data_IF_182326040552
#
_entry.id   IF_182326040552
#
_cell.length_a   1.000
_cell.length_b   1.000
_cell.length_c   1.000
_cell.angle_alpha   90.00
_cell.angle_beta   90.00
_cell.angle_gamma   90.00
#
_symmetry.space_group_name_H-M   'P 1'
#
loop_
_entity.id
_entity.type
_entity.pdbx_description
1 polymer ?
#
# COMPACT_ATOMS: atom_id res chain seq x y z
N UNK A 1 -4.33 0.04 -31.33
CA UNK A 1 -3.91 0.25 -29.77
C UNK A 1 -4.08 -0.52 -28.92
N UNK A 2 -3.16 -1.66 -28.24
CA UNK A 2 -3.07 -2.80 -26.99
C UNK A 2 -4.25 -2.17 -25.83
N UNK A 3 -5.08 -2.71 -25.86
CA UNK A 3 -5.96 -1.90 -24.71
C UNK A 3 -5.24 -3.10 -23.35
N UNK A 4 -4.74 -1.80 -22.75
CA UNK A 4 -3.90 -2.59 -20.82
C UNK A 4 -5.19 -2.91 -20.14
N UNK A 5 -5.41 -4.63 -20.31
CA UNK A 5 -5.77 -4.88 -19.62
C UNK A 5 -5.64 -4.94 -18.01
N UNK A 6 -6.75 -4.20 -17.19
CA UNK A 6 -6.24 -3.82 -15.80
C UNK A 6 -5.71 -5.24 -14.99
N UNK A 7 -4.56 -4.74 -14.39
CA UNK A 7 -3.99 -5.91 -13.48
C UNK A 7 -5.14 -6.33 -12.17
N UNK A 8 -5.09 -8.06 -12.54
CA UNK A 8 -6.03 -8.27 -11.47
C UNK A 8 -5.42 -8.06 -10.38
N UNK A 9 -6.76 -7.29 -9.46
CA UNK A 9 -6.52 -6.77 -7.95
C UNK A 9 -6.78 -8.12 -7.00
N UNK A 10 -6.05 -8.62 -6.07
CA UNK A 10 -6.06 -9.05 -4.82
C UNK A 10 -7.36 -9.01 -3.91
N UNK A 11 -7.95 -7.66 -3.74
CA UNK A 11 -8.71 -6.79 -2.72
C UNK A 11 -8.91 -5.43 -2.57
N UNK A 12 -9.48 -5.13 -1.93
CA UNK A 12 -9.38 -3.54 -1.35
C UNK A 12 -9.29 -3.63 -0.09
N UNK A 13 -8.39 -2.33 0.31
CA UNK A 13 -8.24 -1.75 1.90
C UNK A 13 -8.71 -0.77 2.59
N UNK A 14 -8.83 -0.22 3.92
CA UNK A 14 -8.77 1.12 3.97
C UNK A 14 -6.97 0.71 4.95
N UNK A 15 -6.60 1.95 5.21
CA UNK A 15 -5.06 2.02 6.27
C UNK A 15 -5.77 2.13 7.69
N UNK A 16 -5.23 1.49 8.33
CA UNK A 16 -6.03 2.02 9.50
C UNK A 16 -4.90 2.18 10.74
N UNK A 17 -3.37 1.98 10.07
CA UNK A 17 -2.35 2.52 10.77
C UNK A 17 -1.32 3.54 9.91
N UNK A 18 -0.96 4.49 10.19
CA UNK A 18 -0.56 5.60 9.29
C UNK A 18 1.40 4.67 9.25
N UNK A 19 1.78 4.57 8.23
CA UNK A 19 3.38 4.08 8.01
C UNK A 19 3.73 4.43 6.71
N UNK A 20 5.06 4.04 6.40
CA UNK A 20 6.04 4.33 5.06
C UNK A 20 5.49 3.12 3.87
N UNK A 21 5.20 3.33 2.87
CA UNK A 21 5.22 2.74 1.52
C UNK A 21 6.45 2.54 1.24
N UNK A 22 6.64 1.69 0.39
CA UNK A 22 8.39 1.28 0.44
C UNK A 22 8.11 0.67 -1.64
N UNK A 23 9.67 0.75 -1.81
CA UNK A 23 9.99 0.58 -3.07
C UNK A 23 10.33 -1.14 -3.24
N UNK A 24 10.75 -1.74 -2.15
CA UNK A 24 10.87 -3.65 -1.74
C UNK A 24 9.98 -3.27 -0.36
N UNK A 25 9.34 -4.99 -0.21
CA UNK A 25 9.35 -5.45 1.08
C UNK A 25 10.27 -5.64 1.73
N UNK A 26 11.01 -4.58 2.83
CA UNK A 26 11.79 -4.41 3.54
C UNK A 26 12.03 -3.06 4.31
N UNK A 27 12.39 -3.44 5.34
CA UNK A 27 12.45 -2.63 6.26
C UNK A 27 13.83 -1.34 6.27
N UNK A 28 14.30 -0.64 5.08
CA UNK A 28 15.88 -0.15 5.18
C UNK A 28 15.37 1.57 4.95
N UNK A 29 15.95 2.50 5.03
CA UNK A 29 15.70 4.18 4.80
C UNK A 29 15.76 4.20 3.34
N UNK A 30 16.29 3.23 2.48
CA UNK A 30 16.11 3.54 0.94
C UNK A 30 14.97 3.31 0.58
N UNK A 31 14.34 2.45 0.65
CA UNK A 31 13.04 1.87 0.45
C UNK A 31 11.68 2.86 0.48
N UNK A 32 12.07 3.61 1.31
CA UNK A 32 10.83 4.57 1.55
C UNK A 32 10.49 5.49 0.48
N UNK A 33 9.75 5.29 0.36
CA UNK A 33 8.60 6.38 -1.07
C UNK A 33 8.20 7.21 -0.35
N UNK A 34 7.43 7.34 0.41
CA UNK A 34 6.51 8.24 1.68
C UNK A 34 5.78 7.16 2.56
N UNK A 35 4.94 8.06 2.46
CA UNK A 35 3.91 7.64 4.18
C UNK A 35 2.19 7.68 3.58
N UNK A 36 1.73 6.32 3.67
CA UNK A 36 0.38 5.78 3.53
C UNK A 36 -0.37 6.33 5.07
N UNK A 37 -1.71 7.15 5.06
CA UNK A 37 -1.76 7.68 6.35
C UNK A 37 -3.48 6.83 6.66
N UNK A 38 -3.47 6.90 7.81
CA UNK A 38 -5.18 6.25 8.59
C UNK A 38 -6.64 7.31 7.35
N UNK A 39 -6.88 6.23 7.13
CA UNK A 39 -7.84 6.09 6.31
C UNK A 39 -7.78 6.20 4.92
N UNK A 40 -6.97 5.87 4.31
CA UNK A 40 -6.26 5.72 3.23
C UNK A 40 -7.11 4.48 2.24
N UNK A 41 -7.80 4.74 1.42
CA UNK A 41 -7.97 3.63 0.65
C UNK A 41 -7.54 2.59 -0.95
N UNK A 42 -6.87 1.62 -0.98
CA UNK A 42 -5.64 1.00 -1.11
C UNK A 42 -6.40 -0.05 -2.02
N UNK A 43 -6.20 -0.57 -3.29
CA UNK A 43 -5.86 -1.31 -4.27
C UNK A 43 -4.89 -2.41 -4.20
N UNK A 44 -4.91 -3.95 -3.60
CA UNK A 44 -3.90 -5.02 -3.73
C UNK A 44 -3.87 -5.83 -4.78
N UNK A 45 -2.57 -5.94 -5.30
CA UNK A 45 -2.06 -6.58 -6.33
C UNK A 45 -1.20 -7.72 -5.89
N UNK A 46 -0.18 -7.83 -5.28
CA UNK A 46 0.55 -8.96 -4.74
C UNK A 46 0.74 -9.15 -3.69
N UNK A 47 0.84 -10.11 -2.73
CA UNK A 47 1.32 -10.38 -1.78
C UNK A 47 2.38 -11.40 -1.27
N UNK A 48 3.59 -10.70 -0.45
CA UNK A 48 4.86 -11.46 0.03
C UNK A 48 4.59 -11.88 1.49
N UNK A 49 5.23 -12.98 1.66
CA UNK A 49 5.19 -13.01 3.15
C UNK A 49 6.78 -13.54 3.30
N UNK A 50 7.30 -12.34 3.82
CA UNK A 50 8.60 -12.70 3.79
C UNK A 50 9.71 -13.83 5.15
N UNK A 51 8.17 -13.91 6.22
CA UNK A 51 8.51 -14.20 7.23
C UNK A 51 7.00 -14.51 8.10
N UNK A 52 7.41 -15.45 9.26
CA UNK A 52 5.88 -16.08 9.81
C UNK A 52 4.76 -14.41 9.96
N UNK A 53 5.44 -13.53 10.49
CA UNK A 53 4.73 -12.36 10.98
C UNK A 53 4.59 -11.00 10.09
N UNK A 54 5.82 -11.06 8.82
CA UNK A 54 6.06 -10.54 8.25
C UNK A 54 5.37 -10.25 6.86
N UNK A 55 3.90 -10.05 6.81
CA UNK A 55 3.20 -10.19 5.50
C UNK A 55 3.21 -8.73 4.42
N UNK A 56 3.63 -8.78 3.37
CA UNK A 56 3.80 -6.92 2.72
C UNK A 56 2.51 -6.99 1.38
N UNK A 57 2.31 -5.95 0.95
CA UNK A 57 1.49 -5.83 0.03
C UNK A 57 2.32 -4.97 -0.75
N UNK A 58 2.47 -5.25 -2.11
CA UNK A 58 1.94 -4.53 -2.85
C UNK A 58 0.87 -3.93 -3.11
N UNK A 59 0.59 -2.42 -3.43
CA UNK A 59 -0.83 -1.59 -3.80
C UNK A 59 -0.74 -0.45 -4.51
N UNK A 60 -1.25 0.12 -4.65
CA UNK A 60 -2.18 1.49 -5.44
C UNK A 60 -2.68 2.38 -4.33
N UNK A 61 -2.17 3.48 -3.98
CA UNK A 61 -3.22 4.33 -3.75
C UNK A 61 -4.40 5.09 -3.83
N UNK A 62 -5.77 5.03 -4.04
CA UNK A 62 -6.67 4.99 -5.09
C UNK A 62 -7.38 5.96 -4.32
N UNK A 63 -7.28 6.61 -2.70
CA UNK A 63 -7.61 7.60 -2.42
C UNK A 63 -7.30 7.84 -1.01
N UNK A 64 -6.92 9.39 -1.30
CA UNK A 64 -6.15 9.92 0.04
C UNK A 64 -7.52 10.68 1.25
N UNK A 65 -7.16 10.56 2.01
CA UNK A 65 -8.70 11.21 3.37
C UNK A 65 -7.57 12.05 4.30
N UNK A 66 -8.53 12.89 5.24
CA UNK A 66 -7.64 13.58 5.99
C UNK A 66 -6.17 14.13 5.82
N UNK A 67 -6.10 15.04 6.97
CA UNK A 67 -4.37 15.69 6.80
C UNK A 67 -3.60 14.89 7.63
N UNK A 68 -2.76 14.12 6.50
CA UNK A 68 -1.57 13.66 7.31
C UNK A 68 -0.32 14.51 6.89
N UNK A 69 0.39 15.13 7.42
CA UNK A 69 2.19 16.14 6.74
C UNK A 69 2.88 15.61 7.13
N UNK A 70 4.24 15.56 7.19
CA UNK A 70 4.23 16.39 5.43
C UNK A 70 5.07 15.06 4.62
N UNK A 71 5.43 13.67 4.28
CA UNK A 71 5.79 13.09 3.77
C UNK A 71 4.42 11.99 3.08
N UNK A 72 3.64 12.28 2.64
CA UNK A 72 2.03 11.83 2.49
C UNK A 72 2.27 11.62 0.97
N UNK A 73 1.79 10.40 0.72
CA UNK A 73 2.12 10.13 -0.71
C UNK A 73 1.00 10.35 -1.44
N UNK A 74 0.39 10.46 -2.90
CA UNK A 74 -0.08 10.79 -3.53
C UNK A 74 -1.22 9.53 -3.90
N UNK A 75 -2.74 9.64 -4.50
CA UNK A 75 -3.41 8.75 -4.91
C UNK A 75 -2.60 8.60 -6.15
N UNK A 76 -2.84 7.32 -6.57
CA UNK A 76 -2.15 6.53 -8.05
C UNK A 76 -0.30 6.22 -7.32
N UNK A 77 0.22 6.48 -6.17
CA UNK A 77 1.49 5.94 -5.95
C UNK A 77 1.61 4.79 -5.83
N UNK A 78 2.52 3.59 -5.85
CA UNK A 78 2.35 2.22 -6.12
C UNK A 78 3.51 2.02 -5.10
N UNK A 79 3.59 0.88 -4.22
CA UNK A 79 4.35 0.12 -3.13
C UNK A 79 3.74 -0.69 -1.99
N UNK A 80 5.18 -0.88 -1.75
CA UNK A 80 4.78 -1.96 -0.71
C UNK A 80 4.65 -1.70 0.88
N UNK A 81 3.82 -1.90 1.45
CA UNK A 81 3.18 -1.75 2.66
C UNK A 81 3.44 -3.23 3.75
N UNK A 82 3.74 -2.94 4.91
CA UNK A 82 3.45 -4.14 6.04
C UNK A 82 1.85 -4.44 6.21
N UNK A 83 1.54 -5.33 6.24
CA UNK A 83 -0.07 -6.07 6.14
C UNK A 83 -0.62 -5.20 7.30
N UNK A 84 0.36 -5.15 9.06
CA UNK A 84 -0.09 -4.56 9.88
C UNK A 84 -0.61 -3.05 9.85
N UNK A 85 -0.37 -2.23 8.61
CA UNK A 85 -1.28 -1.11 8.53
C UNK A 85 -2.47 -1.27 7.97
N UNK A 86 -3.50 -2.24 7.62
CA UNK A 86 -4.09 -2.74 6.70
C UNK A 86 -5.47 -2.93 7.59
N UNK A 87 -6.12 -2.75 7.59
CA UNK A 87 -7.64 -3.10 7.68
C UNK A 87 -7.79 -4.73 7.27
N UNK A 88 -9.17 -4.88 6.96
CA UNK A 88 -10.18 -6.44 6.41
C UNK A 88 -9.60 -6.32 4.78
N UNK A 89 -8.67 -7.11 4.39
CA UNK A 89 -9.04 -7.01 2.70
C UNK A 89 -10.52 -7.76 2.44
N UNK A 90 -11.47 -6.81 1.14
CA UNK A 90 -12.90 -6.92 1.03
C UNK A 90 -11.90 -7.65 -0.77
N UNK A 91 -12.47 -8.77 -0.66
CA UNK A 91 -12.40 -9.70 -1.70
C UNK A 91 -13.27 -9.58 -2.89
#
# INVERSE_FOLDING_TARGET
TPTLTPEPILGRAQVVRGGNIRSAPQVVPATVIGQVCVGDRVELFEERIVDTNNRWYRLRVVETVGRCVPERVSAGTEGWVNGQLLGAIER
#
